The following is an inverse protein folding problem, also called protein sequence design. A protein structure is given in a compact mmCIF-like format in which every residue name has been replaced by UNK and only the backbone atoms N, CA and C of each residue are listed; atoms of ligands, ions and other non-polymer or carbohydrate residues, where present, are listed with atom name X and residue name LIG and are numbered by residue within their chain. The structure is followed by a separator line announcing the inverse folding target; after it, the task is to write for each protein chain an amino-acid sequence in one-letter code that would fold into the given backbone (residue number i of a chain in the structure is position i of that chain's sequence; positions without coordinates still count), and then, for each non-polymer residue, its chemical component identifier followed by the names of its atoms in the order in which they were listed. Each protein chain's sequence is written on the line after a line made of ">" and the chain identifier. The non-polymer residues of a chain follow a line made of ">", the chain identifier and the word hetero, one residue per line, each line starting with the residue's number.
data_IF_607438722657
#
_entry.id   IF_607438722657
#
_cell.length_a   1.000
_cell.length_b   1.000
_cell.length_c   1.000
_cell.angle_alpha   90.00
_cell.angle_beta   90.00
_cell.angle_gamma   90.00
#
_symmetry.space_group_name_H-M   'P 1'
#
loop_
_entity.id
_entity.type
_entity.pdbx_description
1 polymer ?
#
# COMPACT_ATOMS: atom_id res chain seq x y z
N UNK A 1 -16.32 14.49 -27.03
CA UNK A 1 -15.03 14.52 -26.81
C UNK A 1 -14.58 13.00 -26.11
N UNK A 2 -13.72 12.34 -26.86
CA UNK A 2 -12.86 11.49 -27.44
C UNK A 2 -12.76 10.62 -25.86
N UNK A 3 -13.44 9.32 -25.90
CA UNK A 3 -12.96 8.18 -24.96
C UNK A 3 -11.87 7.81 -24.88
N UNK A 4 -10.80 8.01 -24.01
CA UNK A 4 -9.83 7.14 -24.33
C UNK A 4 -9.84 5.65 -23.77
N UNK A 5 -9.80 4.81 -24.97
CA UNK A 5 -10.07 3.44 -24.32
C UNK A 5 -8.67 3.35 -23.48
N UNK A 6 -8.55 2.98 -21.92
CA UNK A 6 -7.49 2.64 -21.29
C UNK A 6 -6.74 1.23 -21.82
N UNK A 7 -5.65 0.88 -21.97
CA UNK A 7 -5.09 -0.27 -22.48
C UNK A 7 -5.55 -1.09 -21.40
N UNK A 8 -5.74 -2.62 -22.04
CA UNK A 8 -5.99 -3.61 -21.50
C UNK A 8 -4.28 -4.44 -20.56
N UNK A 9 -4.19 -4.67 -19.53
CA UNK A 9 -3.05 -4.38 -18.69
C UNK A 9 -2.15 -5.93 -19.71
N UNK A 10 -1.32 -5.64 -20.45
CA UNK A 10 -0.18 -6.72 -21.02
C UNK A 10 0.32 -7.89 -20.43
N UNK A 11 0.50 -7.49 -18.87
CA UNK A 11 1.74 -8.40 -18.19
C UNK A 11 0.79 -8.99 -16.68
N UNK A 12 1.62 -9.81 -16.06
CA UNK A 12 1.38 -9.79 -14.80
C UNK A 12 1.70 -9.21 -13.93
N UNK A 13 2.43 -8.38 -14.45
CA UNK A 13 3.49 -7.01 -12.88
C UNK A 13 2.59 -5.92 -13.30
N UNK A 14 1.51 -5.39 -14.89
CA UNK A 14 0.24 -5.01 -14.46
C UNK A 14 -0.59 -4.97 -13.95
N UNK A 15 -1.13 -5.84 -14.04
CA UNK A 15 -2.10 -6.27 -13.10
C UNK A 15 -2.15 -6.65 -12.09
N UNK A 16 -0.69 -6.84 -11.21
CA UNK A 16 -0.29 -6.68 -10.05
C UNK A 16 -0.27 -5.24 -9.44
N UNK A 17 0.30 -4.00 -10.37
CA UNK A 17 0.41 -3.05 -10.06
C UNK A 17 -1.23 -2.06 -9.78
N UNK A 18 -2.23 -2.94 -10.80
CA UNK A 18 -3.11 -2.25 -10.80
C UNK A 18 -4.24 -2.57 -9.33
N UNK A 19 -3.64 -3.22 -8.83
CA UNK A 19 -4.34 -3.76 -7.15
C UNK A 19 -3.53 -2.53 -6.04
N UNK A 20 -2.57 -2.17 -6.24
CA UNK A 20 -1.73 -1.01 -5.21
C UNK A 20 -2.51 -0.01 -5.53
N UNK A 21 -3.12 0.19 -3.83
CA UNK A 21 -3.46 1.50 -3.27
C UNK A 21 -2.87 1.75 -2.44
N UNK A 22 -2.10 3.33 -3.02
CA UNK A 22 -0.94 4.35 -2.49
C UNK A 22 -1.78 5.43 -1.38
N UNK A 23 -1.25 4.90 0.07
CA UNK A 23 -1.78 5.93 0.59
C UNK A 23 -1.00 7.26 1.57
N UNK A 24 -0.67 8.45 1.62
CA UNK A 24 -0.06 9.05 2.67
C UNK A 24 -0.16 8.66 4.33
N UNK A 25 1.01 8.67 4.25
CA UNK A 25 1.49 7.56 6.32
C UNK A 25 0.60 9.00 6.96
N UNK A 26 0.24 10.11 6.71
CA UNK A 26 0.06 11.18 7.59
C UNK A 26 -1.85 10.93 7.41
N UNK A 27 -2.52 10.03 6.54
CA UNK A 27 -3.47 9.60 6.37
C UNK A 27 -4.10 8.78 7.28
N UNK A 28 -3.05 7.58 7.38
CA UNK A 28 -3.09 6.41 7.92
C UNK A 28 -2.89 6.94 9.54
N UNK A 29 -1.91 8.04 10.33
CA UNK A 29 -2.01 8.59 11.16
C UNK A 29 -3.74 8.74 11.76
N UNK A 30 -4.22 8.77 11.04
CA UNK A 30 -5.57 9.81 11.85
C UNK A 30 -6.44 8.33 12.26
N UNK A 31 -7.54 8.25 13.41
CA UNK A 31 -8.25 7.15 14.00
C UNK A 31 -9.47 7.47 13.03
N UNK A 32 -9.78 6.02 12.51
CA UNK A 32 -11.33 6.52 11.75
C UNK A 32 -11.91 5.06 12.05
N UNK A 33 -13.18 5.11 12.37
CA UNK A 33 -14.01 3.61 12.57
C UNK A 33 -14.13 2.44 11.59
N UNK A 34 -13.90 1.36 11.99
CA UNK A 34 -14.00 0.39 11.21
C UNK A 34 -12.80 -0.11 10.92
N UNK A 35 -11.50 0.83 10.95
CA UNK A 35 -10.22 0.47 10.35
C UNK A 35 -9.61 -0.85 11.84
N UNK A 36 -8.43 -0.88 10.88
CA UNK A 36 -7.35 -1.88 12.36
C UNK A 36 -6.50 -0.96 12.27
N UNK A 37 -5.91 -1.43 13.68
CA UNK A 37 -5.03 -0.43 13.89
C UNK A 37 -3.94 -1.57 14.15
N UNK A 38 -2.76 -1.01 13.10
CA UNK A 38 -1.51 -1.85 13.16
C UNK A 38 -0.04 -1.20 14.16
N UNK A 39 0.13 -1.56 14.77
CA UNK A 39 1.41 -1.02 16.06
C UNK A 39 2.88 -1.17 15.54
N UNK A 40 3.85 -0.30 15.71
CA UNK A 40 5.43 -0.88 15.65
C UNK A 40 5.67 -1.68 14.42
N UNK A 41 5.14 -1.46 13.01
CA UNK A 41 5.37 -1.84 12.21
C UNK A 41 6.73 -0.97 11.05
N UNK A 42 7.28 -1.36 10.76
CA UNK A 42 7.94 -1.11 9.48
C UNK A 42 7.38 -0.69 7.86
N UNK A 43 7.10 0.17 7.37
CA UNK A 43 6.33 0.68 6.33
C UNK A 43 6.38 0.59 4.75
N UNK A 44 6.79 -0.28 3.61
CA UNK A 44 7.39 0.38 2.52
C UNK A 44 6.49 1.18 2.14
N UNK A 45 7.48 2.06 1.18
CA UNK A 45 7.07 3.31 0.34
C UNK A 45 7.21 3.23 -0.62
N UNK A 46 6.59 4.32 -1.39
CA UNK A 46 6.84 4.34 -2.88
C UNK A 46 7.89 5.39 -3.08
N UNK A 47 8.31 5.85 -3.97
CA UNK A 47 9.08 7.26 -4.57
C UNK A 47 8.45 8.40 -3.92
N UNK A 48 7.38 8.77 -3.70
CA UNK A 48 6.57 10.02 -3.03
C UNK A 48 6.39 9.52 -1.62
N UNK A 49 7.18 8.67 -1.16
CA UNK A 49 6.52 8.49 0.52
C UNK A 49 5.42 7.99 0.74
N UNK A 50 4.21 7.33 0.13
CA UNK A 50 3.39 7.23 0.23
C UNK A 50 3.24 5.50 0.88
N UNK A 51 2.60 5.25 1.79
CA UNK A 51 2.31 3.48 2.23
C UNK A 51 2.06 2.43 1.31
N UNK A 52 2.03 1.56 0.72
CA UNK A 52 1.84 0.93 0.21
C UNK A 52 0.38 -0.34 0.55
N UNK A 53 -0.64 0.12 0.25
CA UNK A 53 -1.37 -1.34 0.34
C UNK A 53 -2.01 -2.24 -0.44
N UNK A 54 -2.02 -3.48 -0.19
CA UNK A 54 -2.57 -4.52 -1.59
C UNK A 54 -4.51 -4.74 -1.32
N UNK A 55 -5.12 -4.44 -2.56
CA UNK A 55 -6.21 -5.26 -2.96
C UNK A 55 -5.95 -7.03 -2.97
N UNK A 56 -6.30 -7.30 -1.84
CA UNK A 56 -6.61 -8.18 -2.46
C UNK A 56 -8.18 -9.27 -1.96
N UNK A 57 -8.21 -10.23 -2.81
CA UNK A 57 -9.68 -10.79 -3.19
C UNK A 57 -10.22 -9.49 -3.70
N UNK A 58 -11.93 -9.53 -4.17
CA UNK A 58 -12.45 -8.61 -4.48
C UNK A 58 -12.52 -7.28 -3.32
N UNK A 59 -12.18 -7.23 -2.14
CA UNK A 59 -12.28 -5.84 -1.20
C UNK A 59 -11.42 -5.78 -0.25
N UNK A 60 -10.88 -6.62 0.01
CA UNK A 60 -10.10 -6.88 1.48
C UNK A 60 -8.41 -5.62 1.17
N UNK A 61 -7.90 -5.42 2.40
CA UNK A 61 -6.94 -4.86 2.41
C UNK A 61 -5.68 -4.95 2.97
N UNK A 62 -4.81 -5.35 2.26
CA UNK A 62 -3.20 -6.19 2.70
C UNK A 62 -2.78 -4.70 2.92
N UNK A 63 -2.00 -4.20 3.96
CA UNK A 63 -0.91 -3.14 4.19
C UNK A 63 0.59 -3.94 4.30
N UNK A 64 1.44 -3.35 3.24
CA UNK A 64 2.61 -3.60 3.05
C UNK A 64 3.59 -3.44 4.04
N UNK A 65 3.26 -3.84 5.64
CA UNK A 65 4.13 -3.54 6.57
C UNK A 65 4.88 -5.08 6.94
N UNK A 66 5.48 -4.61 8.26
CA UNK A 66 6.22 -5.74 8.28
C UNK A 66 6.88 -5.52 9.79
N UNK A 67 6.88 -6.06 11.28
CA UNK A 67 7.31 -6.10 12.16
C UNK A 67 8.92 -5.84 12.17
N UNK A 68 9.47 -6.81 10.79
CA UNK A 68 11.26 -7.00 10.17
C UNK A 68 11.21 -5.83 9.13
N UNK A 69 11.82 -5.05 9.23
CA UNK A 69 12.44 -4.07 8.32
C UNK A 69 13.29 -4.43 7.97
N UNK A 70 13.80 -5.60 7.52
CA UNK A 70 14.57 -6.11 6.03
C UNK A 70 13.44 -6.64 5.41
N UNK A 71 12.52 -7.13 5.81
CA UNK A 71 11.41 -7.07 4.68
C UNK A 71 11.07 -6.21 3.62
N UNK A 72 10.52 -4.96 4.36
CA UNK A 72 9.98 -4.27 4.25
C UNK A 72 10.96 -3.09 2.87
N UNK A 73 12.32 -3.34 3.46
CA UNK A 73 13.57 -3.05 2.82
C UNK A 73 13.83 -3.75 1.44
N UNK A 74 13.53 -5.29 1.42
CA UNK A 74 13.12 -5.81 0.12
C UNK A 74 12.55 -5.64 -0.54
N UNK A 75 10.87 -5.64 0.27
CA UNK A 75 9.59 -5.15 -0.73
C UNK A 75 10.26 -3.82 -1.66
N UNK A 76 10.71 -2.29 -0.96
CA UNK A 76 10.76 -1.11 -1.33
C UNK A 76 11.46 -1.29 -2.65
N UNK A 77 12.73 -1.54 -2.48
CA UNK A 77 13.96 -1.77 -3.36
C UNK A 77 13.19 -2.46 -4.28
N UNK A 78 12.97 -3.71 -4.36
CA UNK A 78 11.81 -4.95 -5.44
C UNK A 78 10.86 -4.04 -6.37
N UNK A 79 10.03 -3.81 -5.63
CA UNK A 79 8.71 -3.35 -6.32
C UNK A 79 8.29 -1.86 -6.13
N UNK A 80 8.44 -1.13 -5.32
CA UNK A 80 8.10 0.25 -5.26
C UNK A 80 9.46 1.49 -5.33
N UNK A 81 10.30 1.24 -5.30
CA UNK A 81 11.57 2.12 -5.36
C UNK A 81 11.83 2.59 -4.57
N UNK A 82 10.98 2.64 -3.57
CA UNK A 82 11.01 4.29 -2.56
C UNK A 82 11.75 3.58 -1.01
N UNK A 83 11.42 4.31 0.18
CA UNK A 83 11.92 3.85 1.37
C UNK A 83 11.10 3.03 2.29
N UNK A 84 11.99 3.30 3.38
CA UNK A 84 10.91 2.34 4.53
C UNK A 84 10.86 3.27 5.62
N UNK A 85 10.03 3.36 6.56
CA UNK A 85 9.80 4.22 7.75
C UNK A 85 9.10 3.06 9.07
N UNK A 86 9.41 3.62 10.14
CA UNK A 86 8.84 3.18 11.00
C UNK A 86 7.42 3.81 10.88
N UNK A 87 6.68 3.06 11.79
CA UNK A 87 5.26 3.56 12.34
C UNK A 87 4.83 3.04 13.48
N UNK A 88 5.18 3.69 14.12
CA UNK A 88 4.31 3.39 15.70
C UNK A 88 2.78 3.04 15.97
N UNK A 89 2.13 3.96 14.92
CA UNK A 89 0.76 3.43 15.16
C UNK A 89 -0.14 3.79 13.60
N UNK A 90 -0.89 3.18 12.70
CA UNK A 90 -1.33 2.76 11.39
C UNK A 90 -2.93 2.63 11.83
N UNK A 91 -3.65 3.10 11.76
CA UNK A 91 -5.28 2.97 11.38
C UNK A 91 -5.10 2.57 9.97
N UNK A 92 -5.66 1.27 9.49
CA UNK A 92 -5.59 0.95 7.99
C UNK A 92 -7.28 0.11 7.65
N UNK A 93 -7.66 0.78 6.67
CA UNK A 93 -8.57 0.36 5.90
C UNK A 93 -8.80 -1.59 6.08
N UNK A 94 -10.19 -2.36 6.70
CA UNK A 94 -9.96 -3.40 6.36
C UNK A 94 -10.75 -3.58 4.89
N UNK A 95 -11.15 -3.14 4.34
CA UNK A 95 -11.67 -3.09 2.77
C UNK A 95 -11.56 -1.51 2.11
N UNK A 96 -11.60 -2.24 0.79
CA UNK A 96 -11.63 -0.58 -0.58
C UNK A 96 -13.19 0.02 -0.16
N UNK A 97 -13.66 0.76 -0.08
CA UNK A 97 -14.98 1.44 -0.43
C UNK A 97 -15.32 1.53 -1.73
#
# INVERSE_FOLDING_TARGET
>A
MKVTLTETPKTKTDRFLQRLIKVPLEELAKPQDGYVVIMDNWWALDDEGRAILYRSGAWDVAPQCNSNRTVCEYLSKRMYSGAVKFVHIAYVPQRVQ
#
